data_IF_538511515498
#
_entry.id   IF_538511515498
#
_cell.length_a   1.000
_cell.length_b   1.000
_cell.length_c   1.000
_cell.angle_alpha   90.00
_cell.angle_beta   90.00
_cell.angle_gamma   90.00
#
_symmetry.space_group_name_H-M   'P 1'
#
loop_
_entity.id
_entity.type
_entity.pdbx_description
1 polymer ?
#
# COMPACT_ATOMS: atom_id res chain seq x y z
N UNK A 1 -5.96 -22.90 33.51
CA UNK A 1 -7.18 -22.06 32.92
C UNK A 1 -7.78 -21.16 32.17
N UNK A 2 -7.13 -20.92 30.90
CA UNK A 2 -7.53 -20.27 29.88
C UNK A 2 -8.59 -20.71 29.07
N UNK A 3 -9.47 -19.91 28.70
CA UNK A 3 -11.10 -20.32 28.10
C UNK A 3 -10.41 -21.01 26.76
N UNK A 4 -9.40 -21.80 26.37
CA UNK A 4 -9.45 -21.91 24.75
C UNK A 4 -9.64 -23.65 24.86
N UNK A 5 -10.26 -24.37 26.02
CA UNK A 5 -10.35 -25.84 25.87
C UNK A 5 -11.44 -25.92 25.37
N UNK A 6 -12.06 -25.11 25.25
CA UNK A 6 -14.02 -25.21 24.65
C UNK A 6 -13.73 -24.69 22.80
N UNK A 7 -12.91 -24.43 22.20
CA UNK A 7 -12.81 -24.02 20.89
C UNK A 7 -11.16 -23.66 20.86
N UNK A 8 -10.62 -24.22 19.46
CA UNK A 8 -9.58 -24.10 19.27
C UNK A 8 -9.47 -22.58 18.79
N UNK A 9 -8.50 -21.48 18.54
CA UNK A 9 -8.33 -20.47 18.53
C UNK A 9 -9.49 -19.46 19.00
N UNK A 10 -10.45 -19.77 19.73
CA UNK A 10 -11.54 -19.16 20.47
C UNK A 10 -11.41 -17.55 20.18
N UNK A 11 -10.17 -16.76 21.38
CA UNK A 11 -9.89 -15.21 21.01
C UNK A 11 -9.52 -14.91 19.62
N UNK A 12 -8.80 -15.69 18.56
CA UNK A 12 -8.77 -14.79 17.48
C UNK A 12 -10.39 -15.20 16.80
N UNK A 13 -10.68 -15.83 16.30
CA UNK A 13 -12.38 -16.37 16.25
C UNK A 13 -13.12 -14.66 16.93
N UNK A 14 -13.22 -14.93 18.20
CA UNK A 14 -14.06 -13.71 18.75
C UNK A 14 -13.06 -12.38 18.20
N UNK A 15 -12.53 -12.45 18.25
CA UNK A 15 -11.90 -11.22 17.51
C UNK A 15 -12.40 -10.19 15.97
N UNK A 16 -12.05 -11.47 15.07
CA UNK A 16 -12.74 -11.44 14.07
C UNK A 16 -14.08 -11.28 13.72
N UNK A 17 -15.43 -12.05 14.70
CA UNK A 17 -16.02 -12.09 14.33
C UNK A 17 -16.69 -10.43 14.75
N UNK A 18 -16.14 -9.90 15.93
CA UNK A 18 -16.23 -8.32 16.69
C UNK A 18 -15.86 -7.87 15.49
N UNK A 19 -14.44 -7.41 15.24
CA UNK A 19 -14.23 -6.54 13.69
C UNK A 19 -15.64 -6.94 12.56
N UNK A 20 -16.03 -7.94 12.36
CA UNK A 20 -16.65 -7.56 11.27
C UNK A 20 -18.21 -7.19 11.36
N UNK A 21 -18.71 -6.98 13.14
CA UNK A 21 -20.01 -6.92 13.80
C UNK A 21 -19.68 -5.59 13.66
N UNK A 22 -18.62 -4.38 13.91
CA UNK A 22 -18.53 -3.59 13.79
C UNK A 22 -19.04 -2.50 12.32
N UNK A 23 -20.21 -1.33 13.15
CA UNK A 23 -20.41 -0.45 11.72
C UNK A 23 -19.37 0.27 10.57
N UNK A 24 -19.70 0.44 9.67
CA UNK A 24 -18.75 0.58 8.45
C UNK A 24 -18.20 2.26 9.35
N UNK A 25 -17.13 2.30 8.89
CA UNK A 25 -16.70 3.66 9.42
C UNK A 25 -16.24 4.29 10.96
N UNK A 26 -16.45 2.93 11.53
CA UNK A 26 -16.03 3.25 13.41
C UNK A 26 -14.73 2.83 13.09
N UNK A 27 -13.83 3.67 13.75
CA UNK A 27 -12.43 3.47 14.10
C UNK A 27 -11.59 2.07 15.11
N UNK A 28 -11.22 1.54 13.96
CA UNK A 28 -10.47 -0.05 14.73
C UNK A 28 -9.89 0.73 15.72
N UNK A 29 -10.40 -0.17 17.35
CA UNK A 29 -9.84 0.02 18.43
C UNK A 29 -8.24 -0.41 18.00
N UNK A 30 -7.74 0.68 18.70
CA UNK A 30 -5.92 0.62 18.37
C UNK A 30 -5.47 -0.75 19.33
N UNK A 31 -4.87 -1.74 19.14
CA UNK A 31 -3.90 -2.99 19.60
C UNK A 31 -3.50 -2.36 20.60
N UNK A 32 -2.79 -1.12 20.88
CA UNK A 32 -2.00 -0.96 22.66
C UNK A 32 -3.05 -0.61 23.43
N UNK A 33 -4.65 -0.49 23.70
CA UNK A 33 -5.72 -0.71 24.54
C UNK A 33 -6.05 -2.00 24.58
N UNK A 34 -5.61 -3.15 23.91
CA UNK A 34 -6.60 -4.32 24.67
C UNK A 34 -5.18 -5.04 25.47
N UNK A 35 -4.59 -4.47 26.10
CA UNK A 35 -3.82 -4.98 27.25
C UNK A 35 -3.10 -5.80 27.25
N UNK A 36 -1.51 -5.89 27.54
CA UNK A 36 -0.42 -7.29 27.04
C UNK A 36 -0.95 -8.36 26.85
N UNK A 37 -1.85 -9.00 28.06
CA UNK A 37 -2.22 -10.32 28.15
C UNK A 37 -3.21 -10.72 27.06
N UNK A 38 -3.75 -10.20 26.61
CA UNK A 38 -4.98 -10.35 25.44
C UNK A 38 -3.74 -10.33 24.13
N UNK A 39 -3.16 -9.80 23.83
CA UNK A 39 -1.95 -9.60 22.30
C UNK A 39 -1.51 -10.86 22.73
N UNK A 40 -0.95 -11.18 23.97
CA UNK A 40 -0.09 -12.53 24.05
C UNK A 40 -0.70 -13.40 23.35
N UNK A 41 -1.75 -13.97 24.06
CA UNK A 41 -2.72 -14.89 23.53
C UNK A 41 -3.10 -14.89 22.08
N UNK A 42 -3.17 -13.65 21.46
CA UNK A 42 -3.78 -13.55 20.32
C UNK A 42 -2.39 -13.63 19.14
N UNK A 43 -1.31 -13.36 19.83
CA UNK A 43 -0.19 -13.66 18.94
C UNK A 43 0.47 -15.19 19.23
N UNK A 44 0.42 -15.90 20.16
CA UNK A 44 0.65 -17.19 20.41
C UNK A 44 -0.62 -17.85 19.16
N UNK A 45 -1.71 -17.83 19.04
CA UNK A 45 -2.76 -18.18 18.33
C UNK A 45 -2.37 -18.16 16.87
N UNK A 46 -1.92 -16.79 16.85
CA UNK A 46 -1.80 -16.46 15.29
C UNK A 46 -0.25 -16.99 15.05
N UNK A 47 0.94 -17.35 15.74
CA UNK A 47 2.19 -18.17 15.48
C UNK A 47 1.59 -19.51 14.84
N UNK A 48 0.55 -20.03 15.91
CA UNK A 48 0.23 -21.89 15.57
C UNK A 48 -0.11 -21.83 14.58
N UNK A 49 -1.39 -20.71 13.78
CA UNK A 49 -2.00 -20.93 12.47
C UNK A 49 -0.60 -20.54 11.11
N UNK A 50 0.16 -19.40 11.71
CA UNK A 50 1.22 -19.26 10.19
C UNK A 50 1.73 -20.49 10.29
N UNK A 51 2.31 -21.34 11.24
CA UNK A 51 3.05 -22.23 11.51
C UNK A 51 2.61 -24.00 10.31
N UNK A 52 1.21 -24.19 10.97
CA UNK A 52 0.37 -24.77 10.52
C UNK A 52 0.13 -24.93 9.00
N UNK A 53 0.19 -23.75 8.63
CA UNK A 53 0.21 -23.12 7.04
C UNK A 53 1.80 -23.60 6.05
N UNK A 54 2.41 -23.30 7.13
CA UNK A 54 3.43 -23.43 6.09
C UNK A 54 3.84 -25.01 5.79
N UNK A 55 3.75 -25.71 6.98
CA UNK A 55 3.47 -26.86 6.94
C UNK A 55 2.98 -27.92 5.95
N UNK A 56 1.24 -27.12 5.77
CA UNK A 56 0.66 -27.88 4.49
C UNK A 56 0.78 -27.52 3.11
N UNK A 57 1.44 -26.07 3.25
CA UNK A 57 1.75 -25.45 1.88
C UNK A 57 2.86 -26.47 1.17
N UNK A 58 3.48 -27.21 1.78
CA UNK A 58 5.09 -28.08 1.51
C UNK A 58 4.51 -29.39 0.72
N UNK A 59 3.00 -29.56 1.35
CA UNK A 59 2.52 -31.12 1.24
C UNK A 59 1.39 -30.32 -0.30
N UNK A 60 1.16 -29.09 -0.11
CA UNK A 60 0.30 -28.44 -1.77
C UNK A 60 1.15 -28.74 -2.78
N UNK A 61 0.34 -28.77 -4.06
CA UNK A 61 0.87 -28.39 -5.40
C UNK A 61 0.77 -27.15 -5.38
N UNK A 62 2.25 -26.24 -5.79
CA UNK A 62 2.34 -25.13 -5.71
C UNK A 62 1.25 -24.52 -7.05
N UNK A 63 0.59 -23.46 -6.47
CA UNK A 63 -0.31 -22.86 -7.45
C UNK A 63 0.38 -22.13 -8.80
N UNK A 64 -0.33 -22.55 -9.68
CA UNK A 64 0.44 -22.28 -10.77
C UNK A 64 0.21 -20.85 -11.39
N UNK A 65 1.49 -19.99 -11.68
CA UNK A 65 2.04 -18.95 -12.00
C UNK A 65 0.76 -18.15 -12.40
N UNK A 66 0.00 -18.54 -13.37
CA UNK A 66 -1.60 -17.53 -14.29
C UNK A 66 -2.54 -17.62 -13.13
N UNK A 67 -2.68 -18.13 -11.59
CA UNK A 67 -3.76 -18.09 -11.31
C UNK A 67 -3.51 -17.04 -10.13
N UNK A 68 -2.08 -16.73 -9.63
CA UNK A 68 -1.58 -15.49 -9.04
C UNK A 68 -1.72 -14.21 -9.39
N UNK A 69 -1.01 -13.83 -11.09
CA UNK A 69 -1.99 -12.62 -11.38
C UNK A 69 -3.25 -12.15 -11.49
N UNK A 70 -4.29 -12.87 -12.17
CA UNK A 70 -5.64 -12.83 -11.58
C UNK A 70 -6.08 -12.82 -10.28
N UNK A 71 -5.67 -12.64 -9.56
CA UNK A 71 -5.89 -12.62 -8.29
C UNK A 71 -5.88 -11.25 -7.98
N UNK A 72 -5.11 -10.61 -8.21
CA UNK A 72 -4.62 -9.18 -7.88
C UNK A 72 -5.32 -8.02 -8.90
N UNK A 73 -5.48 -8.49 -10.14
CA UNK A 73 -6.89 -7.22 -10.67
C UNK A 73 -8.07 -7.58 -10.40
N UNK A 74 -8.44 -9.06 -9.18
CA UNK A 74 -9.83 -8.66 -8.75
C UNK A 74 -9.95 -7.60 -7.85
N UNK A 75 -8.73 -7.74 -7.09
CA UNK A 75 -8.73 -6.64 -5.56
C UNK A 75 -8.65 -5.36 -5.62
N UNK A 76 -8.55 -4.85 -7.43
CA UNK A 76 -9.04 -3.43 -7.84
C UNK A 76 -10.13 -3.22 -8.15
N UNK A 77 -11.05 -4.13 -8.24
CA UNK A 77 -12.85 -4.29 -8.28
C UNK A 77 -13.67 -4.40 -6.91
N UNK A 78 -12.50 -4.42 -6.30
CA UNK A 78 -13.68 -4.91 -4.95
C UNK A 78 -13.36 -3.62 -3.69
N UNK A 79 -12.51 -2.28 -4.33
CA UNK A 79 -11.89 -1.46 -3.58
C UNK A 79 -13.30 -0.41 -3.56
N UNK A 80 -13.77 -0.04 -2.39
CA UNK A 80 -14.95 0.90 -2.38
C UNK A 80 -13.99 2.59 -1.61
N UNK A 81 -14.48 3.54 -2.34
CA UNK A 81 -14.27 4.96 -1.31
C UNK A 81 -13.77 5.00 -0.12
N UNK A 82 -14.62 4.29 0.75
CA UNK A 82 -13.99 4.45 2.67
C UNK A 82 -12.71 3.32 2.53
N UNK A 83 -12.38 1.89 1.89
CA UNK A 83 -11.92 0.84 2.19
C UNK A 83 -10.80 0.97 1.28
N UNK A 84 -10.48 1.72 -0.15
CA UNK A 84 -9.48 1.99 -0.20
C UNK A 84 -8.02 2.15 0.38
N UNK A 85 -8.33 3.37 1.60
CA UNK A 85 -7.06 3.77 2.38
C UNK A 85 -6.13 2.45 3.27
N UNK A 86 -7.19 1.59 3.67
CA UNK A 86 -6.59 0.37 4.15
C UNK A 86 -6.11 -0.81 3.96
N UNK A 87 -6.68 -0.97 2.61
CA UNK A 87 -6.40 -1.34 1.67
C UNK A 87 -4.94 -1.45 1.37
N UNK A 88 -4.83 -0.24 1.04
CA UNK A 88 -3.32 0.41 0.01
C UNK A 88 -2.51 0.57 1.19
N UNK A 89 -2.70 0.86 2.34
CA UNK A 89 -1.94 0.20 3.27
C UNK A 89 -1.40 -0.55 3.86
N UNK A 90 -2.23 -1.85 3.58
CA UNK A 90 -2.27 -3.15 3.98
C UNK A 90 -1.29 -3.64 3.11
N UNK A 91 -1.10 -3.60 1.49
CA UNK A 91 -0.31 -3.96 0.45
C UNK A 91 0.80 -3.30 0.75
N UNK A 92 1.24 -2.46 1.02
CA UNK A 92 2.06 -1.54 1.33
C UNK A 92 3.14 -2.00 2.16
N UNK A 93 2.43 -2.35 3.16
CA UNK A 93 3.21 -3.10 4.38
C UNK A 93 3.56 -4.15 4.15
N UNK A 94 2.82 -5.04 3.35
CA UNK A 94 3.24 -6.55 2.84
C UNK A 94 4.21 -6.79 1.84
N UNK A 95 4.27 -5.69 1.18
CA UNK A 95 5.20 -5.76 -0.34
C UNK A 95 6.45 -6.19 0.27
N UNK A 96 7.01 -6.26 1.69
CA UNK A 96 8.39 -6.45 2.02
C UNK A 96 8.35 -7.72 2.53
N UNK A 97 7.40 -8.47 2.98
CA UNK A 97 7.02 -10.30 3.03
C UNK A 97 7.15 -10.32 1.74
N UNK A 98 6.75 -10.19 0.41
CA UNK A 98 6.58 -11.39 -0.66
C UNK A 98 7.77 -11.09 -1.44
N UNK A 99 8.21 -12.47 -2.32
CA UNK A 99 8.95 -12.42 -2.95
C UNK A 99 9.16 -11.87 -4.48
N UNK A 100 10.20 -11.59 -4.78
CA UNK A 100 10.09 -11.19 -6.60
C UNK A 100 9.17 -12.60 -7.33
N UNK A 101 8.59 -12.03 -8.27
CA UNK A 101 8.07 -11.00 -8.97
C UNK A 101 6.92 -10.80 -7.95
N UNK A 102 6.21 -11.36 -7.04
CA UNK A 102 4.42 -10.49 -6.32
C UNK A 102 4.77 -9.63 -5.81
N UNK A 103 5.95 -9.07 -5.23
CA UNK A 103 6.11 -7.60 -4.63
C UNK A 103 5.91 -6.94 -6.15
N UNK A 104 6.11 -6.72 -6.60
CA UNK A 104 5.96 -5.99 -8.06
C UNK A 104 4.77 -5.65 -8.44
N UNK A 105 3.79 -7.02 -8.47
CA UNK A 105 2.96 -7.20 -9.09
C UNK A 105 1.55 -6.33 -7.86
N UNK A 106 1.78 -6.38 -6.20
CA UNK A 106 1.15 -6.10 -5.39
C UNK A 106 1.41 -4.40 -5.50
N UNK A 107 2.64 -3.77 -5.92
CA UNK A 107 3.09 -2.30 -6.40
C UNK A 107 2.21 -1.77 -7.43
N UNK A 108 2.41 -2.34 -8.53
CA UNK A 108 1.16 -1.83 -9.22
C UNK A 108 0.14 -1.94 -8.93
N UNK A 109 -1.12 -3.18 -8.75
CA UNK A 109 -2.14 -2.99 -8.32
C UNK A 109 -2.74 -2.14 -7.32
N UNK A 110 -1.97 -1.70 -5.98
CA UNK A 110 -2.40 -0.45 -5.08
C UNK A 110 -1.67 0.92 -5.57
N UNK A 111 -1.11 0.65 -7.20
CA UNK A 111 -0.42 1.77 -7.80
C UNK A 111 -2.36 2.82 -8.48
N UNK A 112 -2.73 0.94 -9.15
CA UNK A 112 -3.49 1.32 -9.97
C UNK A 112 -5.00 1.98 -9.26
N UNK A 113 -5.28 1.48 -7.94
CA UNK A 113 -5.84 1.69 -7.09
C UNK A 113 -6.07 3.33 -6.75
N UNK A 114 -4.78 3.99 -6.43
CA UNK A 114 -4.56 5.17 -5.90
C UNK A 114 -4.79 6.11 -7.05
N UNK A 115 -4.73 6.01 -8.18
CA UNK A 115 -4.62 6.30 -9.55
C UNK A 115 -6.43 6.68 -9.55
N UNK A 116 -7.25 5.69 -9.13
CA UNK A 116 -8.77 5.66 -9.85
C UNK A 116 -9.26 6.21 -8.69
N UNK A 117 -8.73 6.70 -7.32
CA UNK A 117 -9.07 7.59 -6.24
C UNK A 117 -8.39 8.75 -6.12
N UNK A 118 -7.96 9.19 -7.82
CA UNK A 118 -7.42 10.34 -7.91
C UNK A 118 -6.23 10.91 -6.63
N UNK A 119 -5.26 9.88 -5.95
CA UNK A 119 -4.86 10.24 -4.65
C UNK A 119 -2.82 10.22 -5.64
N UNK A 120 -3.06 10.86 -6.82
CA UNK A 120 -1.77 11.14 -7.80
C UNK A 120 -0.48 11.13 -6.61
N UNK A 121 -0.22 12.04 -5.47
CA UNK A 121 0.68 12.03 -4.85
C UNK A 121 1.41 10.55 -4.04
N UNK A 122 0.51 10.01 -3.67
CA UNK A 122 0.88 8.65 -3.29
C UNK A 122 1.05 7.47 -4.08
N UNK A 123 0.25 7.65 -5.66
CA UNK A 123 0.74 6.83 -6.25
C UNK A 123 2.19 6.91 -7.18
N UNK A 124 2.38 8.18 -7.48
CA UNK A 124 3.62 9.16 -7.73
C UNK A 124 4.68 8.52 -6.62
N UNK A 125 4.56 8.45 -5.42
CA UNK A 125 5.51 7.51 -4.45
C UNK A 125 5.79 6.22 -4.80
N UNK A 126 4.51 5.56 -5.36
CA UNK A 126 4.54 4.35 -5.50
C UNK A 126 5.47 3.45 -7.27
N UNK A 127 4.92 4.73 -8.43
CA UNK A 127 5.77 4.75 -9.32
C UNK A 127 7.02 4.73 -8.99
N UNK A 128 7.66 5.55 -8.02
CA UNK A 128 9.15 5.88 -8.00
C UNK A 128 9.74 4.54 -7.26
N UNK A 129 9.07 3.97 -6.44
CA UNK A 129 9.50 2.66 -5.56
C UNK A 129 9.43 1.67 -6.90
N UNK A 130 8.05 1.69 -7.83
CA UNK A 130 8.85 0.76 -9.11
C UNK A 130 9.95 0.88 -9.70
N UNK A 131 10.31 1.98 -9.60
CA UNK A 131 11.63 2.43 -10.71
C UNK A 131 11.16 2.88 -12.69
N UNK A 132 10.06 2.64 -12.37
CA UNK A 132 9.87 2.37 -13.83
C UNK A 132 9.55 4.36 -14.19
N UNK A 133 10.33 5.12 -15.13
CA UNK A 133 10.35 6.31 -15.41
C UNK A 133 9.26 6.73 -15.78
N UNK A 134 8.50 5.73 -17.14
CA UNK A 134 7.07 5.95 -17.66
C UNK A 134 5.92 6.28 -17.59
N UNK A 135 6.11 5.39 -16.11
CA UNK A 135 4.97 5.49 -15.37
C UNK A 135 4.75 6.71 -14.08
N UNK A 136 5.96 7.29 -13.86
CA UNK A 136 6.50 8.39 -12.85
C UNK A 136 5.78 9.59 -13.80
N UNK A 137 6.34 9.81 -15.35
CA UNK A 137 6.09 10.51 -16.09
C UNK A 137 4.50 10.61 -16.20
N UNK A 138 3.88 9.78 -16.65
CA UNK A 138 2.41 9.77 -16.93
C UNK A 138 1.80 10.46 -15.37
N UNK A 139 1.69 9.89 -13.94
CA UNK A 139 1.04 10.47 -12.66
C UNK A 139 1.43 11.85 -12.51
N UNK A 140 2.56 12.30 -13.14
CA UNK A 140 3.04 13.69 -12.87
C UNK A 140 1.94 14.22 -13.88
N UNK A 141 1.99 14.12 -15.49
CA UNK A 141 0.94 14.60 -16.04
C UNK A 141 -0.61 14.26 -16.12
N UNK A 142 -1.03 13.56 -15.46
CA UNK A 142 -2.20 13.30 -14.53
C UNK A 142 -2.28 14.51 -13.72
N UNK A 143 -1.48 14.97 -13.26
CA UNK A 143 -1.75 16.06 -12.07
C UNK A 143 -1.46 17.92 -12.40
N UNK A 144 -1.30 17.70 -13.98
CA UNK A 144 -0.86 19.01 -14.69
C UNK A 144 -2.78 19.15 -15.54
N UNK A 145 -3.03 20.23 -14.76
CA UNK A 145 -4.47 20.32 -15.76
C UNK A 145 -3.89 20.90 -16.69
N UNK A 146 -4.91 19.98 -18.06
CA UNK A 146 -5.37 20.90 -19.07
C UNK A 146 -5.09 22.03 -19.61
N UNK A 147 -3.94 22.82 -19.46
CA UNK A 147 -4.38 24.06 -20.10
C UNK A 147 -4.54 23.92 -21.12
N UNK A 148 -5.94 23.87 -21.71
CA UNK A 148 -6.64 24.23 -22.73
C UNK A 148 -6.25 25.70 -22.93
N UNK A 149 -5.62 25.91 -24.09
CA UNK A 149 -5.30 27.18 -25.11
C UNK A 149 -6.44 28.38 -24.13
N UNK A 150 -6.34 29.14 -23.19
CA UNK A 150 -6.74 30.35 -23.06
C UNK A 150 -5.56 31.20 -22.71
N UNK A 151 -4.86 31.96 -23.45
CA UNK A 151 -4.36 33.41 -23.94
C UNK A 151 -3.55 33.79 -22.20
N UNK A 152 -2.21 33.69 -22.45
CA UNK A 152 -1.90 34.25 -21.67
C UNK A 152 -0.76 34.61 -22.56
N UNK A 153 -0.76 35.73 -23.29
CA UNK A 153 0.21 36.75 -24.19
C UNK A 153 1.16 37.01 -23.00
N UNK A 154 2.27 36.53 -23.08
CA UNK A 154 3.57 37.09 -22.75
C UNK A 154 3.98 38.13 -23.39
N UNK A 155 4.04 39.58 -22.69
CA UNK A 155 4.65 40.45 -23.34
C UNK A 155 6.21 40.07 -23.33
N UNK A 156 6.97 40.31 -24.45
CA UNK A 156 8.39 40.12 -24.72
C UNK A 156 9.11 41.26 -23.59
N UNK A 157 9.70 41.19 -22.18
CA UNK A 157 9.97 41.65 -21.41
C UNK A 157 10.03 41.73 -20.19
N UNK A 158 10.29 40.48 -19.52
CA UNK A 158 10.47 40.61 -17.92
C UNK A 158 11.24 39.22 -17.77
N UNK A 159 11.99 39.25 -17.20
CA UNK A 159 13.12 38.26 -16.38
C UNK A 159 13.27 36.74 -16.98
N UNK A 160 14.08 36.83 -17.68
CA UNK A 160 14.85 35.20 -17.72
C UNK A 160 15.60 35.56 -16.04
N UNK A 161 15.27 34.79 -14.95
CA UNK A 161 16.26 34.75 -13.93
C UNK A 161 16.65 33.18 -14.20
N UNK A 162 17.96 33.31 -14.90
CA UNK A 162 18.97 32.41 -14.85
C UNK A 162 19.93 31.94 -13.34
N UNK A 163 19.68 31.17 -12.69
CA UNK A 163 20.19 30.72 -12.12
C UNK A 163 21.75 31.29 -12.21
N UNK A 164 22.47 32.04 -11.98
CA UNK A 164 23.73 32.36 -12.14
C UNK A 164 24.32 31.42 -10.95
N UNK A 165 24.82 30.56 -10.47
CA UNK A 165 25.59 29.59 -10.14
C UNK A 165 27.42 30.66 -9.59
N UNK A 166 27.11 30.98 -8.14
CA UNK A 166 28.54 31.93 -8.35
C UNK A 166 29.37 30.83 -8.24
N UNK A 167 30.87 30.98 -8.86
CA UNK A 167 31.99 30.38 -8.55
C UNK A 167 32.98 31.63 -7.73
N UNK A 168 33.15 31.44 -6.57
CA UNK A 168 34.10 31.90 -6.15
C UNK A 168 35.18 31.84 -6.43
N UNK A 169 36.57 32.79 -6.67
CA UNK A 169 37.63 32.92 -7.47
C UNK A 169 39.10 32.92 -6.01
N UNK A 170 39.73 31.47 -6.17
CA UNK A 170 40.87 31.54 -5.05
C UNK A 170 41.71 32.23 -5.36
N UNK A 171 42.12 33.24 -4.76
CA UNK A 171 43.24 34.20 -4.65
C UNK A 171 44.41 33.51 -3.93
N UNK A 172 45.36 33.51 -5.07
CA UNK A 172 47.02 32.82 -4.52
C UNK A 172 47.66 33.81 -3.97
N UNK A 173 47.90 33.28 -2.88
CA UNK A 173 49.28 34.36 -2.11
C UNK A 173 50.05 33.12 -1.45
#
# INVERSE_FOLDING_TARGET
MTYSDTQPRGTLRYRLLASSSQPEGSPLADPGTWGHEYVRHLAAELGDEYTFRETEVDDAPTPEPHRRSAFFDGIAQLVDDDTFNRVCQYMIRCVNLLPPPDDISFLWTAHKIYVQHRKFPEALALAIRLGDPALVREDFQRTRKPTNETATSIPPGAHATTYRVATHPVRES
#
